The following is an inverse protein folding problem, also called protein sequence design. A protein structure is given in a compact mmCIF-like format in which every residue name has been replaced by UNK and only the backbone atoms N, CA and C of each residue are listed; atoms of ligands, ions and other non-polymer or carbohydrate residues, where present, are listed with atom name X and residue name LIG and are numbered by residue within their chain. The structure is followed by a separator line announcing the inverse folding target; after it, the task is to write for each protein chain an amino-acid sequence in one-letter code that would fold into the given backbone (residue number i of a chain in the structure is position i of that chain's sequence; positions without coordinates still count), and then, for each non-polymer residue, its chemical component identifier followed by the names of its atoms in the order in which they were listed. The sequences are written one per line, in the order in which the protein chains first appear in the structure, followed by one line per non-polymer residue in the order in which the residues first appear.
data_IF_966684256329
#
_entry.id   IF_966684256329
#
_cell.length_a   1.000
_cell.length_b   1.000
_cell.length_c   1.000
_cell.angle_alpha   90.00
_cell.angle_beta   90.00
_cell.angle_gamma   90.00
#
_symmetry.space_group_name_H-M   'P 1'
#
loop_
_entity.id
_entity.type
_entity.pdbx_description
1 polymer ?
#
# COMPACT_ATOMS: atom_id res chain seq x y z
N UNK A 1 -39.34 18.07 10.77
CA UNK A 1 -39.78 17.12 10.32
C UNK A 1 -38.66 16.72 9.17
N UNK A 2 -38.45 15.51 9.63
CA UNK A 2 -37.12 14.71 8.79
C UNK A 2 -37.92 14.10 7.86
N UNK A 3 -37.24 14.33 6.61
CA UNK A 3 -37.78 13.78 5.71
C UNK A 3 -37.50 12.16 5.29
N UNK A 4 -38.16 11.66 4.94
CA UNK A 4 -38.05 10.21 4.99
C UNK A 4 -36.60 9.58 3.89
N UNK A 5 -36.24 10.33 2.98
CA UNK A 5 -35.47 10.39 2.16
C UNK A 5 -33.81 10.44 3.27
N UNK A 6 -33.94 11.26 4.34
CA UNK A 6 -32.53 11.63 4.85
C UNK A 6 -32.02 10.27 5.90
N UNK A 7 -33.00 9.72 6.28
CA UNK A 7 -32.87 8.16 7.06
C UNK A 7 -32.38 7.32 6.07
N UNK A 8 -32.42 6.84 4.64
CA UNK A 8 -32.21 6.15 3.59
C UNK A 8 -30.70 6.76 3.45
N UNK A 9 -30.50 7.46 3.25
CA UNK A 9 -29.22 8.43 3.07
C UNK A 9 -28.07 8.04 4.08
N UNK A 10 -28.32 8.11 5.60
CA UNK A 10 -27.44 7.96 6.74
C UNK A 10 -27.25 6.61 6.93
N UNK A 11 -28.62 5.89 6.51
CA UNK A 11 -28.12 4.34 6.16
C UNK A 11 -27.05 3.72 5.11
N UNK A 12 -26.91 3.99 4.51
CA UNK A 12 -26.52 3.96 3.24
C UNK A 12 -25.17 3.98 3.11
N UNK A 13 -24.94 5.41 3.98
CA UNK A 13 -23.27 6.16 4.47
C UNK A 13 -22.67 5.73 5.46
N UNK A 14 -23.98 5.15 6.87
CA UNK A 14 -23.70 4.42 7.46
C UNK A 14 -22.78 2.53 7.40
N UNK A 15 -23.46 1.77 6.25
CA UNK A 15 -22.87 0.82 5.96
C UNK A 15 -21.95 0.87 4.71
N UNK A 16 -21.59 1.95 3.90
CA UNK A 16 -20.54 2.73 3.00
C UNK A 16 -19.07 2.52 3.99
N UNK A 17 -19.44 2.83 5.16
CA UNK A 17 -18.21 2.93 6.42
C UNK A 17 -18.13 2.14 7.31
N UNK A 18 -18.85 0.92 7.36
CA UNK A 18 -18.86 -0.09 7.97
C UNK A 18 -18.24 -1.08 6.78
N UNK A 19 -18.18 -0.89 5.79
CA UNK A 19 -17.59 -1.68 4.62
C UNK A 19 -15.86 -1.47 4.59
N UNK A 20 -16.03 0.15 4.42
CA UNK A 20 -14.75 0.73 4.43
C UNK A 20 -13.52 -0.24 5.32
N UNK A 21 -13.93 0.60 6.46
CA UNK A 21 -13.26 0.24 8.08
C UNK A 21 -13.10 -1.36 7.98
N UNK A 22 -14.06 -2.33 7.38
CA UNK A 22 -13.60 -4.04 7.17
C UNK A 22 -12.92 -4.34 6.59
N UNK A 23 -12.61 -3.50 4.97
CA UNK A 23 -11.85 -3.40 3.87
C UNK A 23 -10.32 -3.23 4.55
N UNK A 24 -10.38 -1.86 5.43
CA UNK A 24 -8.88 -1.35 5.95
C UNK A 24 -8.71 -2.50 7.27
N UNK A 25 -9.29 -2.98 8.01
CA UNK A 25 -9.34 -4.18 8.52
C UNK A 25 -9.13 -5.26 8.54
N UNK A 26 -8.86 -5.64 7.09
CA UNK A 26 -8.49 -7.27 6.56
C UNK A 26 -7.16 -6.26 5.32
N UNK A 27 -7.32 -5.39 4.99
CA UNK A 27 -6.03 -4.81 4.31
C UNK A 27 -4.74 -4.65 4.87
N UNK A 28 -4.39 -4.17 6.30
CA UNK A 28 -3.77 -4.32 7.19
C UNK A 28 -2.92 -4.99 7.55
N UNK A 29 -3.50 -6.57 8.10
CA UNK A 29 -2.64 -7.30 8.54
C UNK A 29 -2.03 -8.46 7.23
N UNK A 30 -2.93 -7.98 6.39
CA UNK A 30 -2.64 -8.44 5.17
C UNK A 30 -1.25 -8.12 4.29
N UNK A 31 -0.93 -6.80 4.21
CA UNK A 31 0.01 -6.20 3.88
C UNK A 31 1.03 -6.22 4.98
N UNK A 32 1.00 -6.61 6.00
CA UNK A 32 1.93 -6.50 7.33
C UNK A 32 2.46 -8.09 7.12
N UNK A 33 1.62 -8.76 6.58
CA UNK A 33 2.18 -11.03 6.65
C UNK A 33 2.67 -10.83 5.76
N UNK A 34 2.26 -10.34 4.55
CA UNK A 34 2.96 -9.93 3.12
C UNK A 34 4.26 -9.44 3.38
N UNK A 35 4.37 -8.38 3.72
CA UNK A 35 5.40 -7.64 4.04
C UNK A 35 6.67 -8.45 5.04
N UNK A 36 6.09 -8.71 6.08
CA UNK A 36 7.15 -10.05 7.05
C UNK A 36 7.32 -10.87 6.13
N UNK A 37 6.72 -11.65 5.40
CA UNK A 37 6.59 -13.10 4.62
C UNK A 37 8.02 -12.99 3.34
N UNK A 38 7.75 -11.74 2.69
CA UNK A 38 8.81 -11.65 1.68
C UNK A 38 10.17 -10.63 2.33
N UNK A 39 10.12 -10.06 3.56
CA UNK A 39 11.08 -9.73 3.85
C UNK A 39 12.03 -10.87 4.50
N UNK A 40 11.22 -11.87 5.41
CA UNK A 40 12.00 -13.14 5.97
C UNK A 40 12.82 -13.61 4.68
N UNK A 41 11.66 -13.79 3.90
CA UNK A 41 12.44 -14.87 2.31
C UNK A 41 13.89 -14.29 2.02
N UNK A 42 13.50 -12.47 1.87
CA UNK A 42 14.78 -11.92 1.16
C UNK A 42 15.82 -12.34 2.11
N UNK A 43 15.77 -12.35 3.39
CA UNK A 43 16.52 -12.31 4.56
C UNK A 43 17.08 -13.53 4.49
N UNK A 44 16.34 -14.63 4.22
CA UNK A 44 16.88 -16.21 4.54
C UNK A 44 17.55 -16.39 2.46
N UNK A 45 16.96 -15.90 1.73
CA UNK A 45 17.87 -16.44 0.58
C UNK A 45 19.09 -15.16 0.53
N UNK A 46 19.44 -14.34 1.16
CA UNK A 46 20.28 -13.51 1.16
C UNK A 46 21.79 -14.09 2.03
N UNK A 47 21.81 -15.34 2.70
CA UNK A 47 23.02 -15.71 3.14
C UNK A 47 24.28 -15.47 2.53
N UNK A 48 24.38 -15.15 1.34
CA UNK A 48 25.91 -15.04 1.15
C UNK A 48 25.83 -13.98 -0.01
N UNK A 49 25.23 -13.00 -0.83
CA UNK A 49 25.72 -11.83 -1.74
C UNK A 49 25.22 -10.39 -1.52
N UNK A 50 25.41 -9.92 -0.39
CA UNK A 50 25.16 -8.39 0.25
C UNK A 50 25.66 -7.30 -0.99
N UNK A 51 26.64 -7.70 -1.54
CA UNK A 51 26.94 -6.67 -2.73
C UNK A 51 25.89 -6.39 -4.07
N UNK A 52 25.76 -7.24 -4.85
CA UNK A 52 25.07 -7.42 -5.79
C UNK A 52 23.36 -6.71 -5.39
N UNK A 53 22.68 -6.79 -4.57
CA UNK A 53 21.70 -7.14 -4.25
C UNK A 53 21.31 -5.40 -3.60
N UNK A 54 22.38 -4.85 -3.17
CA UNK A 54 22.25 -3.80 -2.73
C UNK A 54 22.93 -2.93 -3.96
N UNK A 55 23.73 -2.98 -4.97
CA UNK A 55 23.86 -2.42 -6.28
C UNK A 55 23.21 -2.58 -6.99
N UNK A 56 21.79 -3.32 -7.46
CA UNK A 56 20.53 -3.79 -8.39
C UNK A 56 20.00 -2.76 -7.96
N UNK A 57 19.56 -2.73 -6.04
CA UNK A 57 18.63 -2.80 -5.51
C UNK A 57 18.90 -1.17 -5.30
N UNK A 58 19.92 -0.85 -5.21
CA UNK A 58 20.09 0.88 -5.16
C UNK A 58 19.66 1.61 -6.78
N UNK A 59 20.40 0.71 -7.78
CA UNK A 59 20.59 1.01 -9.00
C UNK A 59 18.81 1.19 -9.64
N UNK A 60 17.79 0.20 -8.78
CA UNK A 60 16.61 0.41 -8.73
C UNK A 60 16.20 1.50 -8.43
N UNK A 61 16.26 1.63 -7.50
CA UNK A 61 15.45 2.69 -6.48
C UNK A 61 15.77 4.58 -7.04
N UNK A 62 17.21 4.40 -7.36
CA UNK A 62 17.35 5.91 -8.17
C UNK A 62 17.05 5.36 -9.41
N UNK A 63 16.69 4.93 -10.09
CA UNK A 63 16.23 4.67 -11.41
C UNK A 63 14.71 4.89 -11.05
N UNK A 64 14.03 4.10 -9.87
CA UNK A 64 12.55 4.35 -9.83
C UNK A 64 12.46 5.94 -9.42
N UNK A 65 13.24 6.34 -8.38
CA UNK A 65 13.02 7.84 -7.98
C UNK A 65 13.26 8.94 -9.35
N UNK A 66 14.37 8.35 -10.50
CA UNK A 66 14.35 9.77 -11.20
C UNK A 66 12.73 9.27 -11.99
N UNK A 67 12.51 8.20 -12.46
CA UNK A 67 11.11 8.26 -12.97
C UNK A 67 10.31 8.40 -12.26
N UNK A 68 10.15 9.11 -11.10
CA UNK A 68 8.94 9.58 -10.28
C UNK A 68 9.43 10.72 -10.12
N UNK A 69 10.70 11.58 -10.07
CA UNK A 69 10.86 12.84 -9.92
C UNK A 69 10.49 13.35 -11.41
N UNK A 70 10.54 12.83 -12.61
CA UNK A 70 10.06 13.13 -13.96
C UNK A 70 8.54 13.68 -14.13
N UNK A 71 8.02 11.95 -13.90
CA UNK A 71 6.65 12.41 -13.75
C UNK A 71 5.59 13.45 -13.15
N UNK A 72 6.28 13.61 -11.98
CA UNK A 72 6.33 14.70 -10.88
C UNK A 72 6.41 16.31 -11.38
N UNK A 73 7.38 16.51 -12.14
CA UNK A 73 7.80 17.67 -13.04
C UNK A 73 6.79 17.59 -14.26
N UNK A 74 6.68 16.89 -14.51
CA UNK A 74 5.25 16.62 -16.01
C UNK A 74 3.94 17.11 -15.53
N UNK A 75 3.95 16.78 -14.03
CA UNK A 75 2.56 17.29 -13.46
C UNK A 75 2.24 18.35 -12.86
N UNK A 76 3.32 19.50 -12.75
CA UNK A 76 3.51 20.53 -12.06
C UNK A 76 4.07 21.34 -12.80
#
# INVERSE_FOLDING_TARGET
MRSPNDSEAEAAALRARMLATAGLALSLPMTLVGGVIVGYWLDRWLQTAPLWLALLGSAGLVSGGRLLYRLWRQLG
#
